data_IF_312809970604
#
_entry.id   IF_312809970604
#
_cell.length_a   1.000
_cell.length_b   1.000
_cell.length_c   1.000
_cell.angle_alpha   90.00
_cell.angle_beta   90.00
_cell.angle_gamma   90.00
#
_symmetry.space_group_name_H-M   'P 1'
#
loop_
_entity.id
_entity.type
_entity.pdbx_description
1 polymer ?
#
# COMPACT_ATOMS: atom_id res chain seq x y z
N UNK A 1 -40.17 44.91 38.69
CA UNK A 1 -39.64 45.23 37.74
C UNK A 1 -38.04 46.03 37.67
N UNK A 2 -37.97 46.45 38.65
CA UNK A 2 -36.30 47.10 38.64
C UNK A 2 -35.40 45.65 38.90
N UNK A 3 -35.23 44.80 39.56
CA UNK A 3 -34.88 43.87 39.87
C UNK A 3 -34.63 43.15 38.77
N UNK A 4 -35.85 42.89 37.91
CA UNK A 4 -35.63 41.45 36.82
C UNK A 4 -35.18 42.71 35.38
N UNK A 5 -34.92 43.74 35.32
CA UNK A 5 -34.51 44.57 34.66
C UNK A 5 -32.94 44.55 34.52
N UNK A 6 -32.28 44.41 36.18
CA UNK A 6 -30.99 44.36 36.67
C UNK A 6 -30.58 43.40 36.17
N UNK A 7 -30.81 42.11 36.63
CA UNK A 7 -30.59 40.46 36.49
C UNK A 7 -30.30 40.43 35.10
N UNK A 8 -31.32 41.01 33.86
CA UNK A 8 -31.22 40.71 32.52
C UNK A 8 -30.04 41.75 32.37
N UNK A 9 -29.44 42.91 32.46
CA UNK A 9 -28.54 43.55 32.27
C UNK A 9 -27.12 42.85 32.71
N UNK A 10 -27.22 42.21 34.07
CA UNK A 10 -26.23 41.63 34.53
C UNK A 10 -25.62 40.35 33.49
N UNK A 11 -26.71 39.25 33.27
CA UNK A 11 -26.48 38.48 32.04
C UNK A 11 -25.65 38.69 30.76
N UNK A 12 -27.02 39.66 29.86
CA UNK A 12 -26.18 40.22 29.04
C UNK A 12 -24.41 41.01 28.90
N UNK A 13 -24.08 41.60 30.14
CA UNK A 13 -22.94 41.97 30.30
C UNK A 13 -21.90 40.81 30.23
N UNK A 14 -22.57 39.52 31.07
CA UNK A 14 -21.60 38.73 30.88
C UNK A 14 -21.42 37.81 29.82
N UNK A 15 -22.16 37.70 29.24
CA UNK A 15 -22.47 36.97 27.87
C UNK A 15 -21.48 37.95 26.92
N UNK A 16 -21.37 39.17 27.28
CA UNK A 16 -20.70 40.10 26.18
C UNK A 16 -19.39 40.12 26.50
N UNK A 17 -18.70 39.80 27.77
CA UNK A 17 -17.77 39.57 28.15
C UNK A 17 -17.10 38.43 27.91
N UNK A 18 -17.44 37.46 28.16
CA UNK A 18 -16.77 35.73 27.69
C UNK A 18 -17.13 35.62 26.08
N UNK A 19 -18.05 36.43 25.06
CA UNK A 19 -17.87 36.27 23.78
C UNK A 19 -16.48 37.22 23.63
N UNK A 20 -16.26 38.06 23.97
CA UNK A 20 -15.34 39.13 23.62
C UNK A 20 -14.13 38.13 24.50
N UNK A 21 -14.13 37.63 25.37
CA UNK A 21 -13.03 36.44 25.99
C UNK A 21 -12.61 35.98 24.15
N UNK A 22 -13.97 34.55 24.24
CA UNK A 22 -13.37 33.84 23.17
C UNK A 22 -13.73 34.49 21.58
N UNK A 23 -13.59 35.56 21.29
CA UNK A 23 -13.56 36.71 20.28
C UNK A 23 -12.30 36.72 19.58
N UNK A 24 -11.55 37.22 21.12
CA UNK A 24 -10.19 37.92 21.20
C UNK A 24 -9.26 36.96 21.25
N UNK A 25 -9.26 35.72 21.92
CA UNK A 25 -8.45 35.04 21.38
C UNK A 25 -7.90 34.69 20.59
N UNK A 26 -6.50 35.54 19.82
CA UNK A 26 -6.24 34.99 18.52
C UNK A 26 -6.37 34.04 18.22
N UNK A 27 -7.11 34.05 16.82
CA UNK A 27 -7.13 32.55 16.45
C UNK A 27 -6.20 32.08 16.04
N UNK A 28 -5.94 30.43 16.47
CA UNK A 28 -4.62 29.32 16.21
C UNK A 28 -3.87 29.84 15.02
N UNK A 29 -2.53 30.61 14.43
CA UNK A 29 -1.92 31.29 13.87
C UNK A 29 -1.86 29.72 12.55
N UNK A 30 -2.24 29.56 12.02
CA UNK A 30 -1.62 28.77 10.64
C UNK A 30 -0.81 28.27 10.81
N UNK A 31 -0.13 26.99 11.06
CA UNK A 31 0.89 26.29 11.10
C UNK A 31 1.11 25.88 9.63
N UNK A 32 2.08 26.67 8.86
CA UNK A 32 2.61 26.64 7.41
C UNK A 32 2.63 25.11 7.10
N UNK A 33 1.85 24.63 6.21
CA UNK A 33 2.28 23.44 5.59
C UNK A 33 3.30 23.00 4.56
N UNK A 34 4.69 23.73 4.75
CA UNK A 34 5.90 23.09 4.22
C UNK A 34 6.46 21.92 3.53
N UNK A 35 6.71 21.62 2.71
CA UNK A 35 7.43 20.30 2.07
C UNK A 35 8.62 20.84 1.80
N UNK A 36 9.30 20.22 3.10
CA UNK A 36 11.09 20.61 2.61
C UNK A 36 11.75 19.24 2.71
N UNK A 37 12.79 19.22 2.01
CA UNK A 37 13.41 18.18 1.62
C UNK A 37 15.07 18.01 2.03
N UNK A 38 15.92 17.78 2.21
CA UNK A 38 17.47 17.89 2.32
C UNK A 38 18.45 17.35 1.15
N UNK A 39 19.07 17.61 0.84
CA UNK A 39 19.91 16.88 -0.10
C UNK A 39 21.30 17.72 -0.33
N UNK A 40 22.31 16.69 -1.40
CA UNK A 40 23.55 17.29 -1.02
C UNK A 40 23.86 17.83 -2.37
N UNK A 41 24.36 18.95 -2.00
CA UNK A 41 24.60 20.06 -3.17
C UNK A 41 25.98 20.43 -3.37
N UNK A 42 27.03 20.00 -4.12
CA UNK A 42 28.41 19.67 -4.35
C UNK A 42 29.42 19.83 -3.33
N UNK A 43 28.93 18.99 -2.10
CA UNK A 43 29.74 19.04 -0.96
C UNK A 43 29.28 19.49 0.53
N UNK A 44 28.03 20.43 0.01
CA UNK A 44 26.99 21.03 1.39
C UNK A 44 25.70 20.26 1.06
N UNK A 45 25.33 20.19 2.54
CA UNK A 45 23.91 19.88 2.60
C UNK A 45 23.21 21.56 2.32
N UNK A 46 22.06 21.02 1.58
CA UNK A 46 20.73 21.89 0.78
C UNK A 46 19.84 21.41 1.57
N UNK A 47 19.20 22.42 1.81
CA UNK A 47 17.26 22.46 2.02
C UNK A 47 16.56 23.33 1.10
N UNK A 48 15.62 22.24 0.48
CA UNK A 48 14.40 22.49 -0.72
C UNK A 48 13.34 22.86 -0.43
N UNK A 49 12.36 23.61 -1.04
CA UNK A 49 11.28 23.80 -0.64
C UNK A 49 10.17 23.04 -1.83
N UNK A 50 9.84 22.01 -1.37
CA UNK A 50 9.06 21.09 -2.85
C UNK A 50 7.70 21.38 -3.19
N UNK A 51 7.01 22.15 -1.93
CA UNK A 51 5.82 22.25 -2.17
C UNK A 51 4.98 22.76 -0.57
N UNK A 52 3.44 23.87 -1.20
CA UNK A 52 3.49 23.84 -0.04
C UNK A 52 3.54 25.57 0.28
N UNK A 53 3.09 26.38 1.56
CA UNK A 53 3.08 27.57 2.19
C UNK A 53 4.56 28.05 2.03
N UNK A 54 4.78 29.17 1.83
CA UNK A 54 6.12 29.70 1.47
C UNK A 54 6.23 30.54 3.14
N UNK A 55 7.96 29.95 3.47
CA UNK A 55 8.29 30.25 4.92
C UNK A 55 9.03 31.97 4.96
N UNK A 56 8.37 32.88 6.04
CA UNK A 56 9.56 33.89 6.17
C UNK A 56 10.60 33.79 6.43
N UNK A 57 11.82 34.57 6.63
CA UNK A 57 12.69 35.08 7.41
C UNK A 57 12.23 35.49 8.59
N UNK A 58 12.63 34.81 9.54
CA UNK A 58 12.42 35.33 11.14
C UNK A 58 10.97 34.28 11.93
N UNK A 59 10.44 33.86 11.20
CA UNK A 59 9.31 32.62 11.45
C UNK A 59 9.49 31.61 11.42
N UNK A 60 10.48 31.03 10.93
CA UNK A 60 11.34 29.41 11.26
C UNK A 60 12.62 29.67 11.54
N UNK A 61 12.78 28.22 12.57
CA UNK A 61 14.09 27.75 12.99
C UNK A 61 14.83 26.86 12.75
N UNK A 62 16.14 26.33 12.22
CA UNK A 62 16.64 25.24 12.10
C UNK A 62 17.39 24.96 12.71
N UNK A 63 17.60 24.07 13.09
CA UNK A 63 18.46 22.86 14.23
C UNK A 63 18.97 21.75 13.36
N UNK A 64 20.20 21.81 13.91
CA UNK A 64 20.92 20.57 13.33
C UNK A 64 22.19 20.14 14.36
N UNK A 65 22.20 18.81 14.22
CA UNK A 65 23.29 18.30 15.57
C UNK A 65 23.88 16.83 15.31
N UNK A 66 24.24 16.66 16.09
CA UNK A 66 25.07 15.13 15.91
C UNK A 66 25.13 14.54 16.88
N UNK A 67 23.68 13.03 16.42
CA UNK A 67 23.42 12.94 18.12
C UNK A 67 22.15 13.23 18.60
N UNK A 68 22.28 13.09 19.92
CA UNK A 68 20.85 13.91 20.48
C UNK A 68 21.10 15.12 20.81
N UNK A 69 22.05 16.13 20.41
CA UNK A 69 22.16 17.55 20.70
C UNK A 69 21.88 18.17 19.63
N UNK A 70 20.84 19.43 19.41
CA UNK A 70 20.59 20.31 18.17
C UNK A 70 20.79 21.19 18.35
N UNK A 71 21.24 22.10 17.90
CA UNK A 71 21.70 23.65 17.81
C UNK A 71 20.81 24.29 17.12
N UNK A 72 20.78 25.38 17.19
CA UNK A 72 19.79 26.76 16.42
C UNK A 72 20.56 26.80 15.55
N UNK A 73 21.01 26.50 14.19
CA UNK A 73 22.01 26.90 13.10
C UNK A 73 21.31 27.65 11.81
N UNK A 74 20.13 28.25 12.21
CA UNK A 74 19.61 29.17 11.25
C UNK A 74 20.24 30.30 10.64
N UNK A 75 21.45 30.36 11.02
CA UNK A 75 22.09 31.72 10.63
C UNK A 75 23.27 31.36 9.83
N UNK A 76 24.06 30.15 10.00
CA UNK A 76 24.47 29.21 9.13
C UNK A 76 23.95 28.68 7.28
N UNK A 77 22.43 28.76 7.71
CA UNK A 77 22.04 29.08 6.22
C UNK A 77 22.36 29.99 5.38
N UNK A 78 22.26 30.56 4.22
CA UNK A 78 21.54 31.16 3.71
C UNK A 78 20.43 31.63 3.46
N UNK A 79 20.14 33.23 3.33
CA UNK A 79 19.07 33.89 3.30
C UNK A 79 18.65 34.34 1.95
N UNK A 80 17.57 33.82 1.36
CA UNK A 80 16.04 34.01 0.42
C UNK A 80 16.56 35.51 0.63
N UNK A 81 16.74 35.84 -1.13
CA UNK A 81 16.93 37.36 -1.93
C UNK A 81 15.86 38.04 -1.55
N UNK A 82 14.31 37.65 -1.36
CA UNK A 82 13.32 38.72 -1.14
C UNK A 82 12.65 38.19 0.51
N UNK A 83 13.50 37.20 1.30
CA UNK A 83 13.22 37.09 2.61
C UNK A 83 11.83 36.57 2.95
N UNK A 84 11.45 35.63 1.64
CA UNK A 84 10.64 34.46 1.61
C UNK A 84 11.00 33.36 1.33
N UNK A 85 11.23 32.02 1.98
CA UNK A 85 11.56 30.81 1.68
C UNK A 85 10.25 30.11 0.85
N UNK A 86 10.81 30.09 -0.75
CA UNK A 86 9.13 29.13 -1.79
C UNK A 86 9.85 28.09 -2.55
N UNK A 87 8.52 27.33 -2.95
CA UNK A 87 8.69 26.41 -3.82
C UNK A 87 9.71 26.35 -4.61
N UNK A 88 10.79 25.67 -4.81
CA UNK A 88 11.93 25.62 -5.21
C UNK A 88 13.01 26.27 -5.34
N UNK A 89 13.01 26.85 -3.90
CA UNK A 89 14.39 27.93 -3.43
C UNK A 89 14.62 27.16 -2.35
N UNK A 90 16.35 26.85 -2.58
CA UNK A 90 17.42 25.85 -1.68
C UNK A 90 18.13 27.10 -0.21
N UNK A 91 18.28 26.50 0.46
CA UNK A 91 18.83 27.61 1.27
C UNK A 91 20.15 26.23 1.55
N UNK A 92 21.73 26.58 1.47
CA UNK A 92 22.52 25.79 1.84
C UNK A 92 23.42 26.34 3.24
N UNK A 93 23.53 25.19 3.34
CA UNK A 93 24.45 25.45 4.92
C UNK A 93 25.90 25.13 4.91
N UNK A 94 26.12 26.74 5.54
CA UNK A 94 27.50 26.69 5.59
C UNK A 94 28.75 26.44 6.78
N UNK A 95 28.48 24.98 7.92
CA UNK A 95 28.60 24.58 8.82
C UNK A 95 29.65 23.19 8.23
N UNK A 96 30.01 22.23 9.72
CA UNK A 96 30.01 20.79 9.55
C UNK A 96 28.97 19.88 9.29
N UNK A 97 28.91 19.06 8.33
CA UNK A 97 27.72 18.42 8.14
C UNK A 97 27.17 17.56 9.41
N UNK A 98 26.03 18.07 9.30
CA UNK A 98 25.19 17.56 10.55
C UNK A 98 24.89 16.27 10.21
N UNK A 99 24.62 15.55 11.17
CA UNK A 99 24.10 14.12 11.10
C UNK A 99 22.32 14.32 11.37
N UNK A 100 21.68 15.12 11.95
CA UNK A 100 20.01 15.11 11.96
C UNK A 100 20.01 16.73 11.87
N UNK A 101 18.87 17.29 10.99
CA UNK A 101 18.37 18.85 10.64
C UNK A 101 16.70 18.54 10.83
N UNK A 102 16.23 19.85 11.77
CA UNK A 102 14.56 20.05 11.41
C UNK A 102 14.53 21.52 11.70
N UNK A 103 13.84 21.66 10.71
CA UNK A 103 13.06 22.83 10.66
C UNK A 103 11.50 22.86 11.39
N UNK A 104 11.94 23.90 12.39
CA UNK A 104 10.41 24.48 13.15
C UNK A 104 9.89 26.11 12.98
N UNK A 105 8.56 26.16 13.53
CA UNK A 105 7.84 27.24 13.25
C UNK A 105 7.76 28.29 14.46
N UNK A 106 7.99 29.42 14.30
CA UNK A 106 8.78 30.21 15.37
C UNK A 106 7.25 30.74 16.07
N UNK A 107 6.10 30.48 15.51
CA UNK A 107 5.01 31.29 15.64
C UNK A 107 4.21 30.14 16.68
N UNK A 108 4.38 28.59 16.16
CA UNK A 108 3.46 27.62 16.82
C UNK A 108 4.38 26.46 17.84
N UNK A 109 5.83 27.06 17.39
CA UNK A 109 6.93 26.07 17.75
C UNK A 109 7.08 24.37 17.82
N UNK A 110 6.22 24.39 16.37
CA UNK A 110 5.61 23.00 15.83
C UNK A 110 6.79 23.31 14.71
N UNK A 111 7.36 21.66 14.57
CA UNK A 111 8.22 20.96 13.61
C UNK A 111 7.45 21.04 12.49
N UNK A 112 7.99 21.78 11.49
CA UNK A 112 7.98 21.18 10.20
C UNK A 112 8.30 20.80 9.05
N UNK A 113 9.35 20.44 9.47
CA UNK A 113 9.96 19.39 8.36
C UNK A 113 10.77 18.65 9.30
N UNK A 114 11.46 17.52 9.54
CA UNK A 114 12.67 16.54 9.40
C UNK A 114 13.12 16.03 8.76
N UNK A 115 13.72 16.77 7.70
CA UNK A 115 14.60 16.07 5.82
C UNK A 115 15.28 14.86 6.61
N UNK A 116 15.44 14.28 5.76
CA UNK A 116 16.30 12.79 6.17
C UNK A 116 17.79 12.93 5.31
N UNK A 117 18.77 12.81 5.86
CA UNK A 117 20.25 13.23 4.65
C UNK A 117 20.63 11.94 4.43
N UNK A 118 21.28 11.35 3.75
CA UNK A 118 21.26 10.69 2.57
C UNK A 118 22.64 10.51 2.53
N UNK A 119 23.82 10.15 2.67
CA UNK A 119 25.26 10.36 2.07
C UNK A 119 25.82 9.49 1.23
N UNK A 120 25.13 9.32 -0.29
CA UNK A 120 25.64 8.65 -0.97
C UNK A 120 24.86 8.74 -2.41
N UNK A 121 25.12 9.95 -3.23
CA UNK A 121 25.42 10.11 -4.63
C UNK A 121 23.70 10.20 -5.37
N UNK A 122 22.89 10.54 -4.58
CA UNK A 122 21.80 10.66 -4.97
C UNK A 122 21.77 12.53 -5.58
N UNK A 123 21.61 12.86 -6.49
CA UNK A 123 21.51 13.73 -6.91
C UNK A 123 19.96 14.16 -6.76
N UNK A 124 19.54 15.67 -6.41
CA UNK A 124 17.84 16.10 -5.55
C UNK A 124 16.94 15.73 -6.59
N UNK A 125 16.47 14.29 -6.27
CA UNK A 125 15.02 14.09 -6.15
C UNK A 125 13.62 14.30 -5.44
N UNK A 126 13.32 15.19 -6.72
CA UNK A 126 12.22 16.44 -6.02
C UNK A 126 10.77 15.97 -5.25
N UNK A 127 10.92 14.55 -5.20
CA UNK A 127 9.52 13.61 -4.64
C UNK A 127 9.89 13.60 -3.03
N UNK A 128 8.78 14.35 -2.13
CA UNK A 128 8.63 14.23 -0.61
C UNK A 128 8.81 13.42 0.24
N UNK A 129 9.81 13.35 1.31
CA UNK A 129 9.62 12.46 2.24
C UNK A 129 9.17 12.89 2.94
N UNK A 130 7.98 11.92 3.51
CA UNK A 130 7.02 11.96 5.20
C UNK A 130 8.04 11.77 6.26
N UNK A 131 7.73 13.21 7.36
CA UNK A 131 8.21 12.78 8.17
C UNK A 131 8.09 11.55 9.51
N UNK A 132 9.05 11.07 10.02
CA UNK A 132 8.64 10.03 11.44
C UNK A 132 9.26 10.53 12.18
N UNK A 133 8.67 10.35 13.42
CA UNK A 133 9.21 11.04 14.97
C UNK A 133 9.84 9.48 15.86
N UNK A 134 10.23 9.49 16.64
CA UNK A 134 11.57 8.86 16.69
C UNK A 134 11.91 7.95 17.87
N UNK A 135 13.02 6.95 17.62
CA UNK A 135 13.53 6.20 18.66
C UNK A 135 14.79 4.97 17.52
N UNK A 136 15.73 5.86 18.11
CA UNK A 136 17.54 5.06 17.63
C UNK A 136 17.49 3.26 17.57
N UNK A 137 18.78 3.21 17.51
CA UNK A 137 19.38 3.64 16.09
C UNK A 137 20.03 1.80 15.29
N UNK A 138 20.11 2.05 14.36
CA UNK A 138 20.97 1.01 13.66
C UNK A 138 21.15 1.25 12.25
N UNK A 139 22.00 0.49 11.16
CA UNK A 139 21.55 0.24 9.85
C UNK A 139 20.29 0.28 9.34
N UNK A 140 19.83 0.41 8.27
CA UNK A 140 18.07 0.14 7.53
C UNK A 140 17.94 -1.46 8.14
N UNK A 141 17.83 -1.45 9.29
CA UNK A 141 17.24 -3.02 9.27
C UNK A 141 16.67 -3.10 7.72
N UNK A 142 17.28 -3.84 6.81
CA UNK A 142 16.39 -4.98 5.69
C UNK A 142 15.02 -4.87 6.57
N UNK A 143 13.95 -4.74 6.26
CA UNK A 143 12.51 -5.36 7.16
C UNK A 143 12.84 -6.57 6.55
N UNK A 144 12.73 -7.44 7.55
CA UNK A 144 13.02 -8.54 7.87
C UNK A 144 11.56 -9.26 7.13
N UNK A 145 11.87 -10.15 6.18
CA UNK A 145 10.71 -10.27 5.04
C UNK A 145 9.03 -10.44 6.16
N UNK A 146 9.38 -11.28 7.07
CA UNK A 146 7.86 -11.05 8.02
C UNK A 146 7.80 -9.59 8.25
N UNK A 147 8.05 -9.06 8.52
CA UNK A 147 7.59 -7.45 8.86
C UNK A 147 6.62 -6.80 7.66
N UNK A 148 7.25 -6.91 6.28
CA UNK A 148 6.48 -6.74 5.05
C UNK A 148 5.45 -7.19 5.12
N UNK A 149 5.23 -8.74 5.21
CA UNK A 149 4.41 -9.23 5.19
C UNK A 149 2.98 -9.39 6.54
N UNK A 150 3.46 -8.93 7.59
CA UNK A 150 2.84 -8.25 8.24
C UNK A 150 2.00 -6.46 8.04
N UNK A 151 3.23 -5.79 7.87
CA UNK A 151 2.28 -4.32 7.77
C UNK A 151 1.63 -4.51 6.22
N UNK A 152 2.25 -4.88 4.85
CA UNK A 152 1.29 -5.01 4.09
C UNK A 152 0.39 -5.74 3.64
N UNK A 153 -0.18 -6.67 4.97
CA UNK A 153 -1.47 -7.21 5.14
C UNK A 153 -1.45 -8.52 4.01
N UNK A 154 -0.46 -9.53 3.91
CA UNK A 154 -0.27 -10.04 2.81
C UNK A 154 -1.49 -11.44 3.16
N UNK A 155 -1.95 -11.43 2.42
CA UNK A 155 -2.98 -12.50 2.60
C UNK A 155 -2.48 -13.92 1.35
N UNK A 156 -1.98 -13.83 0.69
CA UNK A 156 -1.34 -14.75 -0.15
C UNK A 156 0.05 -14.48 -0.89
N UNK A 157 1.10 -15.60 -0.64
CA UNK A 157 2.17 -14.86 -1.03
C UNK A 157 2.67 -16.35 -1.98
N UNK A 158 2.88 -16.59 -2.78
CA UNK A 158 3.17 -18.03 -3.93
C UNK A 158 3.54 -17.93 -4.98
N UNK A 159 3.83 -19.04 -5.94
CA UNK A 159 3.81 -18.77 -7.43
C UNK A 159 3.18 -18.59 -8.17
N UNK A 160 1.51 -19.21 -7.65
CA UNK A 160 0.67 -19.50 -8.50
C UNK A 160 -0.83 -19.54 -7.55
N UNK A 161 -1.60 -19.03 -8.56
CA UNK A 161 -3.35 -19.02 -7.69
C UNK A 161 -3.85 -19.51 -8.78
N UNK A 162 -5.13 -20.14 -8.30
CA UNK A 162 -6.36 -20.63 -8.38
C UNK A 162 -6.98 -20.60 -7.77
N UNK A 163 -8.20 -20.01 -8.39
CA UNK A 163 -9.46 -19.57 -7.86
C UNK A 163 -11.04 -20.06 -8.09
N UNK A 164 -11.43 -21.33 -7.49
CA UNK A 164 -12.50 -21.81 -8.17
C UNK A 164 -14.17 -21.18 -7.76
N UNK A 165 -13.50 -20.56 -6.11
CA UNK A 165 -14.34 -19.68 -5.34
C UNK A 165 -15.26 -18.71 -5.81
N UNK A 166 -16.70 -18.22 -5.51
CA UNK A 166 -17.49 -17.17 -5.81
C UNK A 166 -16.73 -15.77 -5.55
N UNK A 167 -16.00 -15.52 -4.47
CA UNK A 167 -15.82 -14.29 -4.27
C UNK A 167 -14.47 -14.71 -2.92
N UNK A 168 -13.51 -13.40 -3.21
CA UNK A 168 -12.45 -13.47 -2.02
C UNK A 168 -12.55 -12.11 -1.62
N UNK A 169 -13.03 -12.39 -0.18
CA UNK A 169 -12.86 -10.36 0.35
C UNK A 169 -11.91 -10.19 1.28
N UNK A 170 -10.82 -9.17 0.66
CA UNK A 170 -9.85 -9.02 1.43
C UNK A 170 -9.50 -7.57 1.23
N UNK A 171 -10.28 -6.16 1.50
CA UNK A 171 -10.05 -5.44 1.51
C UNK A 171 -9.04 -4.88 2.49
N UNK A 172 -7.98 -3.48 2.21
CA UNK A 172 -6.83 -3.46 2.72
C UNK A 172 -5.81 -4.42 3.09
N UNK A 173 -5.84 -5.81 1.71
CA UNK A 173 -4.92 -6.69 2.02
C UNK A 173 -4.38 -6.83 0.76
N UNK A 174 -3.13 -7.62 1.06
CA UNK A 174 -2.25 -7.52 -0.35
C UNK A 174 -2.26 -9.19 -0.94
N UNK A 175 -2.02 -9.71 -2.44
CA UNK A 175 -1.93 -11.05 -2.71
C UNK A 175 -0.89 -10.54 -3.99
N UNK A 176 -0.23 -12.02 -3.40
CA UNK A 176 1.45 -11.85 -4.12
C UNK A 176 1.70 -13.00 -5.51
N UNK A 177 1.61 -12.84 -6.35
CA UNK A 177 1.64 -14.37 -7.30
C UNK A 177 2.92 -14.13 -7.93
N UNK A 178 3.83 -14.22 -7.56
CA UNK A 178 5.64 -14.57 -8.36
C UNK A 178 5.22 -15.20 -9.88
N UNK A 179 4.23 -15.54 -10.13
CA UNK A 179 4.21 -16.42 -11.34
C UNK A 179 3.30 -15.10 -11.99
N UNK A 180 2.28 -15.46 -13.39
CA UNK A 180 1.11 -15.14 -13.98
C UNK A 180 -0.32 -15.14 -13.96
N UNK A 181 -1.02 -15.04 -14.25
CA UNK A 181 -2.76 -15.62 -14.00
C UNK A 181 -3.22 -15.28 -15.54
N UNK A 182 -4.01 -16.53 -15.68
CA UNK A 182 -4.86 -17.14 -16.72
C UNK A 182 -6.49 -17.25 -16.42
N UNK A 183 -6.78 -17.12 -17.75
CA UNK A 183 -8.48 -17.28 -17.13
C UNK A 183 -8.93 -18.79 -16.81
N UNK A 184 -8.01 -19.57 -17.03
CA UNK A 184 -8.67 -20.82 -16.52
C UNK A 184 -7.96 -21.19 -15.12
N UNK A 185 -7.30 -19.90 -14.76
CA UNK A 185 -6.80 -19.84 -13.07
C UNK A 185 -8.17 -19.77 -12.36
N UNK A 186 -8.97 -18.59 -12.88
CA UNK A 186 -10.22 -18.21 -12.17
C UNK A 186 -11.64 -19.06 -12.27
N UNK A 187 -12.23 -18.85 -11.49
CA UNK A 187 -13.84 -19.29 -11.63
C UNK A 187 -14.36 -17.99 -12.76
N UNK A 188 -15.14 -17.79 -13.80
CA UNK A 188 -15.19 -17.18 -14.45
C UNK A 188 -15.90 -16.12 -14.32
N UNK A 189 -17.12 -16.44 -13.01
CA UNK A 189 -17.86 -15.77 -12.58
C UNK A 189 -17.46 -14.90 -10.90
N UNK A 190 -16.32 -15.00 -10.64
CA UNK A 190 -15.52 -14.76 -9.55
C UNK A 190 -15.18 -12.89 -9.09
N UNK A 191 -15.53 -13.24 -8.16
CA UNK A 191 -15.27 -11.37 -7.27
C UNK A 191 -14.06 -11.53 -6.70
N UNK A 192 -12.78 -11.20 -7.00
CA UNK A 192 -11.69 -11.09 -6.54
C UNK A 192 -11.74 -10.01 -5.68
N UNK A 193 -11.98 -9.15 -4.75
CA UNK A 193 -12.31 -8.00 -3.70
C UNK A 193 -11.32 -7.97 -2.76
N UNK A 194 -9.87 -7.85 -3.54
CA UNK A 194 -8.54 -7.52 -2.65
C UNK A 194 -7.82 -6.64 -3.29
N UNK A 195 -7.39 -5.62 -1.97
CA UNK A 195 -7.02 -3.84 -2.89
C UNK A 195 -5.45 -4.18 -3.28
N UNK A 196 -4.44 -4.59 -3.15
CA UNK A 196 -3.95 -4.96 -3.69
C UNK A 196 -3.41 -6.14 -4.51
N UNK A 197 -2.56 -6.16 -5.94
CA UNK A 197 -2.29 -7.32 -6.19
C UNK A 197 -0.55 -7.09 -7.12
N UNK A 198 -0.02 -7.75 -6.78
CA UNK A 198 1.15 -8.00 -7.64
C UNK A 198 1.51 -9.57 -8.28
N UNK A 199 1.68 -9.04 -9.68
CA UNK A 199 2.04 -10.46 -10.14
C UNK A 199 3.27 -10.44 -11.02
N UNK A 200 4.35 -11.62 -10.87
CA UNK A 200 5.87 -11.80 -11.59
C UNK A 200 5.26 -11.69 -12.61
N UNK A 201 4.26 -11.97 -13.45
CA UNK A 201 4.43 -12.31 -14.66
C UNK A 201 2.84 -11.89 -15.65
N UNK A 202 2.74 -12.22 -16.50
CA UNK A 202 1.34 -12.17 -17.50
C UNK A 202 0.67 -12.17 -16.67
N UNK A 203 -0.72 -11.45 -17.22
CA UNK A 203 -1.93 -11.74 -16.49
C UNK A 203 -2.64 -11.68 -17.94
N UNK A 204 -3.10 -12.96 -18.28
CA UNK A 204 -3.88 -13.09 -19.36
C UNK A 204 -5.45 -13.77 -18.95
N UNK A 205 -6.37 -12.89 -19.05
CA UNK A 205 -7.92 -12.67 -18.84
C UNK A 205 -8.52 -12.74 -20.11
N UNK A 206 -8.57 -13.43 -21.40
CA UNK A 206 -9.29 -13.93 -22.46
C UNK A 206 -10.81 -14.42 -22.03
N UNK A 207 -11.77 -14.33 -22.00
CA UNK A 207 -13.03 -15.25 -21.45
C UNK A 207 -13.22 -14.94 -19.85
N UNK A 208 -14.37 -15.36 -19.10
CA UNK A 208 -15.00 -15.03 -18.07
C UNK A 208 -15.41 -13.97 -17.46
N UNK A 209 -15.48 -13.56 -16.56
CA UNK A 209 -15.83 -11.88 -16.47
C UNK A 209 -15.68 -11.40 -14.26
N UNK A 210 -14.46 -12.60 -14.89
CA UNK A 210 -14.19 -12.41 -13.23
C UNK A 210 -13.20 -11.11 -12.79
N UNK A 211 -13.79 -10.67 -11.95
CA UNK A 211 -13.52 -9.09 -11.48
C UNK A 211 -11.76 -9.19 -10.71
N UNK A 212 -11.32 -8.27 -10.51
CA UNK A 212 -10.23 -7.87 -9.58
C UNK A 212 -10.20 -6.21 -9.11
N UNK A 213 -9.66 -6.17 -7.78
CA UNK A 213 -9.61 -4.87 -7.37
C UNK A 213 -10.93 -5.00 -6.14
N UNK A 214 -10.28 -4.08 -5.13
CA UNK A 214 -11.41 -4.18 -4.48
C UNK A 214 -12.24 -2.28 -4.54
N UNK A 215 -13.55 -2.95 -4.42
CA UNK A 215 -14.27 -1.45 -5.15
C UNK A 215 -15.02 -0.74 -3.75
N UNK A 216 -14.42 -1.02 -2.79
CA UNK A 216 -14.91 -0.52 -1.48
C UNK A 216 -13.19 0.37 -0.48
N UNK A 217 -12.25 -0.75 -1.33
CA UNK A 217 -10.99 -0.14 -0.74
C UNK A 217 -9.78 -0.12 -1.91
N UNK A 218 -10.32 0.68 -3.05
CA UNK A 218 -9.16 0.63 -4.28
C UNK A 218 -7.75 0.46 -3.75
N UNK A 219 -6.79 -0.29 -4.21
CA UNK A 219 -5.35 -0.41 -4.32
C UNK A 219 -5.01 -0.11 -5.23
N UNK A 220 -3.66 -1.40 -5.27
CA UNK A 220 -2.66 -1.24 -6.19
C UNK A 220 -2.89 -2.69 -7.32
N UNK A 221 -2.89 -2.52 -8.53
CA UNK A 221 -3.09 -3.90 -9.03
C UNK A 221 -1.19 -3.37 -10.30
N UNK A 222 -0.38 -4.74 -9.93
CA UNK A 222 0.64 -4.49 -10.79
C UNK A 222 1.26 -5.90 -11.07
N UNK A 223 0.88 -5.58 -12.65
CA UNK A 223 1.74 -6.87 -13.91
C UNK A 223 3.14 -6.37 -14.02
N UNK A 224 3.91 -7.23 -13.77
CA UNK A 224 5.55 -7.88 -14.31
C UNK A 224 5.32 -8.27 -15.79
N UNK A 225 5.00 -7.62 -16.87
CA UNK A 225 4.17 -8.24 -18.01
C UNK A 225 3.35 -7.11 -18.60
N UNK A 226 2.97 -8.64 -19.51
CA UNK A 226 1.59 -8.27 -20.48
C UNK A 226 0.23 -8.38 -19.61
N UNK A 227 -0.42 -7.67 -20.08
CA UNK A 227 -1.89 -7.73 -19.21
C UNK A 227 -2.63 -7.37 -20.86
N UNK A 228 -3.98 -8.91 -20.57
CA UNK A 228 -4.73 -8.78 -21.59
C UNK A 228 -6.08 -8.96 -20.83
N UNK A 229 -7.41 -7.88 -20.93
CA UNK A 229 -8.55 -7.85 -20.89
C UNK A 229 -9.52 -8.08 -21.88
N UNK A 230 -9.23 -8.94 -22.61
CA UNK A 230 -9.92 -9.20 -24.25
C UNK A 230 -10.93 -9.78 -23.86
N UNK A 231 -11.91 -10.90 -23.76
CA UNK A 231 -13.20 -10.67 -23.92
C UNK A 231 -13.84 -10.53 -22.21
N UNK A 232 -14.93 -10.17 -22.15
CA UNK A 232 -15.80 -10.19 -21.15
C UNK A 232 -15.61 -9.58 -20.26
N UNK A 233 -16.94 -8.74 -19.61
CA UNK A 233 -17.86 -7.63 -18.86
C UNK A 233 -16.74 -7.41 -17.29
N UNK A 234 -15.78 -7.51 -17.00
CA UNK A 234 -15.09 -8.09 -15.95
C UNK A 234 -14.75 -6.16 -14.87
N UNK A 235 -14.98 -6.61 -13.77
CA UNK A 235 -14.63 -5.03 -13.26
C UNK A 235 -12.94 -4.90 -13.13
N UNK A 236 -12.25 -3.50 -12.81
CA UNK A 236 -10.78 -3.60 -12.39
C UNK A 236 -10.96 -2.61 -11.50
N UNK A 237 -10.95 -3.03 -10.17
CA UNK A 237 -10.63 -1.55 -9.55
C UNK A 237 -9.24 -1.56 -8.64
N UNK A 238 -9.07 -0.31 -8.64
CA UNK A 238 -7.66 0.57 -8.28
C UNK A 238 -6.69 0.56 -9.51
N UNK A 239 -5.23 1.55 -9.00
CA UNK A 239 -4.78 2.09 -10.08
C UNK A 239 -3.98 0.58 -10.52
N UNK A 240 -3.91 0.59 -12.14
CA UNK A 240 -3.19 -0.38 -12.26
C UNK A 240 -1.98 -0.32 -12.85
N UNK A 241 -0.49 -0.83 -12.86
CA UNK A 241 0.55 -0.78 -13.70
C UNK A 241 0.99 -1.88 -14.10
N UNK A 242 1.49 -1.54 -15.73
CA UNK A 242 2.00 -2.91 -16.39
C UNK A 242 3.09 -2.67 -17.09
N UNK A 243 4.25 -3.55 -16.59
CA UNK A 243 5.67 -3.35 -17.13
C UNK A 243 5.56 -4.35 -18.38
N UNK A 244 4.69 -3.99 -19.45
CA UNK A 244 4.74 -4.66 -20.58
C UNK A 244 3.50 -3.62 -21.86
N UNK A 245 2.98 -5.00 -22.16
CA UNK A 245 2.16 -4.39 -23.50
C UNK A 245 0.36 -4.73 -22.50
N UNK A 246 -0.36 -3.51 -22.89
CA UNK A 246 -1.96 -3.91 -22.91
C UNK A 246 -2.56 -3.90 -23.20
N UNK A 247 -3.58 -4.64 -23.50
CA UNK A 247 -4.84 -5.30 -24.47
C UNK A 247 -5.89 -5.41 -23.62
N UNK A 248 -7.06 -4.02 -24.39
CA UNK A 248 -8.01 -3.79 -23.30
C UNK A 248 -9.38 -4.23 -24.30
N UNK A 249 -10.34 -4.52 -23.89
CA UNK A 249 -11.61 -4.79 -24.96
C UNK A 249 -13.14 -4.61 -24.36
N UNK A 250 -13.09 -5.51 -23.39
CA UNK A 250 -14.80 -5.73 -22.84
C UNK A 250 -14.82 -5.09 -21.28
N UNK A 251 -13.52 -4.85 -21.23
CA UNK A 251 -13.67 -4.86 -19.29
C UNK A 251 -13.59 -3.46 -18.93
N UNK A 252 -14.10 -3.03 -18.09
CA UNK A 252 -14.39 -1.60 -16.92
C UNK A 252 -13.25 -1.75 -16.29
N UNK A 253 -12.47 -0.65 -16.19
CA UNK A 253 -11.62 0.38 -15.73
C UNK A 253 -12.42 1.23 -14.94
N UNK A 254 -11.80 1.32 -13.67
CA UNK A 254 -11.98 2.29 -12.23
C UNK A 254 -11.20 3.27 -11.85
N UNK A 255 -9.81 3.15 -12.21
CA UNK A 255 -9.29 3.57 -12.00
C UNK A 255 -8.02 3.78 -12.88
N UNK A 256 -7.00 4.51 -12.50
CA UNK A 256 -5.71 5.01 -13.59
C UNK A 256 -4.95 4.38 -13.34
N UNK A 257 -4.43 3.77 -15.34
CA UNK A 257 -3.64 2.62 -16.15
C UNK A 257 -2.52 3.13 -16.55
N UNK A 258 -1.37 2.92 -16.09
CA UNK A 258 -0.02 3.08 -16.63
C UNK A 258 0.68 2.07 -17.08
N UNK A 259 0.81 2.02 -18.46
CA UNK A 259 1.47 0.91 -19.38
C UNK A 259 3.03 1.65 -19.98
N UNK A 260 3.49 0.62 -19.56
CA UNK A 260 5.19 0.94 -19.93
C UNK A 260 5.10 -0.02 -21.00
N UNK A 261 4.46 0.05 -22.33
CA UNK A 261 4.75 -0.61 -23.39
C UNK A 261 3.31 -0.41 -24.78
N UNK A 262 2.87 -0.95 -25.56
CA UNK A 262 2.06 -0.91 -26.74
C UNK A 262 0.38 -1.22 -26.15
N UNK A 263 -0.39 -0.17 -26.21
CA UNK A 263 -1.49 -0.36 -25.59
C UNK A 263 -2.57 -0.39 -27.01
N UNK A 264 -3.44 -1.80 -27.18
CA UNK A 264 -4.46 -2.05 -27.98
C UNK A 264 -5.47 -2.22 -27.57
N UNK A 265 -6.52 -1.25 -28.69
CA UNK A 265 -7.96 -1.48 -27.83
C UNK A 265 -8.86 -2.03 -28.58
N UNK A 266 -9.81 -3.16 -28.09
CA UNK A 266 -10.65 -3.58 -28.75
C UNK A 266 -11.83 -2.72 -28.89
N UNK A 267 -13.76 -3.21 -29.30
CA UNK A 267 -14.88 -3.00 -28.93
C UNK A 267 -15.20 -3.34 -27.61
N UNK A 268 -15.29 -1.95 -27.27
CA UNK A 268 -16.45 -2.02 -26.19
C UNK A 268 -15.91 -1.44 -24.56
N UNK A 269 -14.55 -1.13 -24.49
CA UNK A 269 -14.07 -1.17 -22.99
C UNK A 269 -15.28 -0.40 -22.46
N UNK A 270 -14.87 0.00 -21.10
CA UNK A 270 -15.64 0.80 -20.18
C UNK A 270 -14.62 1.93 -19.61
N UNK A 271 -14.50 2.85 -19.37
CA UNK A 271 -13.33 3.40 -18.42
C UNK A 271 -13.97 4.46 -17.93
N UNK A 272 -14.28 4.76 -16.44
CA UNK A 272 -14.17 5.55 -15.65
C UNK A 272 -14.65 6.96 -15.69
N UNK A 273 -15.41 7.71 -15.60
CA UNK A 273 -15.47 9.38 -15.86
C UNK A 273 -13.95 9.65 -15.28
N UNK A 274 -13.17 9.60 -14.43
CA UNK A 274 -11.79 10.52 -13.73
C UNK A 274 -10.89 9.09 -14.04
N UNK A 275 -10.97 7.73 -15.15
CA UNK A 275 -9.54 7.32 -15.07
C UNK A 275 -9.23 7.32 -16.75
N UNK A 276 -8.00 7.25 -16.71
CA UNK A 276 -6.89 6.99 -17.83
C UNK A 276 -6.25 6.64 -18.00
N UNK A 277 -5.62 5.74 -19.48
CA UNK A 277 -4.46 5.51 -19.47
C UNK A 277 -3.88 5.94 -20.04
N UNK A 278 -2.31 5.83 -19.43
CA UNK A 278 -1.13 6.53 -19.56
C UNK A 278 -0.08 5.63 -20.26
N UNK A 279 0.52 5.35 -21.50
CA UNK A 279 0.87 4.53 -22.75
C UNK A 279 2.45 5.37 -22.92
N UNK A 280 3.12 4.26 -23.35
CA UNK A 280 4.75 4.94 -23.36
C UNK A 280 4.98 4.34 -24.81
N UNK A 281 4.14 3.14 -25.22
CA UNK A 281 4.12 2.58 -26.66
C UNK A 281 3.36 3.38 -27.52
N UNK A 282 2.94 1.91 -28.78
CA UNK A 282 2.01 2.45 -29.64
C UNK A 282 0.64 2.18 -29.08
N UNK A 283 -0.70 3.23 -29.64
CA UNK A 283 -1.85 3.22 -29.28
C UNK A 283 -2.13 2.69 -30.88
N UNK A 284 -2.85 1.36 -30.56
CA UNK A 284 -3.92 0.28 -31.68
C UNK A 284 -4.99 0.98 -31.13
N UNK A 285 -6.12 1.37 -32.01
CA UNK A 285 -7.51 1.36 -32.08
C UNK A 285 -8.43 0.02 -33.12
N UNK A 286 -9.33 -0.51 -32.94
CA UNK A 286 -9.93 -0.81 -33.90
C UNK A 286 -10.16 -0.07 -35.21
N UNK A 287 -10.19 -0.49 -35.98
CA UNK A 287 -10.09 0.31 -37.82
C UNK A 287 -11.47 1.20 -38.16
N UNK A 288 -12.74 1.08 -37.11
CA UNK A 288 -14.12 1.76 -37.42
C UNK A 288 -14.49 1.79 -35.96
N UNK A 289 -14.44 3.05 -35.09
CA UNK A 289 -15.27 3.23 -34.00
C UNK A 289 -16.44 4.79 -34.39
N UNK A 290 -17.21 4.93 -33.07
CA UNK A 290 -17.68 6.23 -33.66
C UNK A 290 -17.34 7.36 -32.40
N UNK A 291 -18.22 8.49 -32.94
CA UNK A 291 -17.41 9.68 -32.13
C UNK A 291 -18.12 9.22 -30.36
N UNK A 292 -18.56 8.74 -29.89
CA UNK A 292 -18.46 8.07 -28.43
C UNK A 292 -17.37 7.03 -28.24
N UNK A 293 -16.87 6.53 -28.65
CA UNK A 293 -15.75 6.09 -28.18
C UNK A 293 -14.64 6.76 -28.22
N UNK A 294 -14.83 7.37 -29.40
CA UNK A 294 -13.39 8.49 -29.21
C UNK A 294 -13.51 9.45 -28.74
N UNK A 295 -14.54 10.21 -27.97
CA UNK A 295 -14.52 11.13 -26.87
C UNK A 295 -14.50 9.93 -25.64
N UNK A 296 -15.16 9.08 -25.58
CA UNK A 296 -15.22 8.37 -24.21
C UNK A 296 -13.93 7.25 -23.77
N UNK A 297 -13.19 6.85 -24.69
CA UNK A 297 -12.48 5.92 -24.44
C UNK A 297 -10.87 6.33 -25.11
N UNK A 298 -10.67 6.44 -26.36
CA UNK A 298 -9.53 6.80 -26.77
C UNK A 298 -9.33 8.63 -26.51
N UNK A 299 -9.88 9.39 -26.48
CA UNK A 299 -9.43 10.65 -25.11
C UNK A 299 -9.06 10.67 -24.04
N UNK A 300 -8.90 9.21 -23.46
CA UNK A 300 -8.82 8.88 -22.37
C UNK A 300 -7.14 8.20 -22.48
N UNK A 301 -6.99 7.91 -23.75
CA UNK A 301 -5.57 7.13 -23.55
C UNK A 301 -4.41 8.28 -23.84
N UNK A 302 -3.77 8.45 -23.22
CA UNK A 302 -2.58 9.75 -23.26
C UNK A 302 -0.87 9.20 -23.06
N UNK A 303 -0.90 9.41 -24.39
CA UNK A 303 0.56 8.57 -24.57
C UNK A 303 1.80 9.77 -23.76
N UNK A 304 2.58 8.88 -23.03
CA UNK A 304 3.32 9.61 -21.88
C UNK A 304 5.21 9.05 -22.44
N UNK A 305 6.16 9.99 -22.29
CA UNK A 305 7.33 9.51 -22.61
C UNK A 305 7.41 8.44 -21.60
N UNK A 306 7.41 8.76 -20.01
CA UNK A 306 7.46 7.65 -19.48
C UNK A 306 6.70 7.88 -18.17
N UNK A 307 5.98 6.96 -17.60
CA UNK A 307 5.25 6.25 -17.45
C UNK A 307 5.45 6.01 -15.49
N UNK A 308 4.66 6.34 -13.98
CA UNK A 308 5.29 5.74 -12.69
C UNK A 308 5.61 4.87 -12.90
N UNK A 309 6.83 4.35 -12.56
CA UNK A 309 7.19 2.98 -12.11
C UNK A 309 6.62 2.23 -10.71
N UNK A 310 6.49 1.40 -10.70
CA UNK A 310 6.02 0.16 -10.02
C UNK A 310 6.92 -1.01 -9.57
N UNK A 311 7.38 -1.37 -8.67
CA UNK A 311 8.59 -2.90 -8.49
C UNK A 311 7.61 -3.59 -7.73
N UNK A 312 7.92 -5.27 -8.37
CA UNK A 312 7.59 -5.95 -7.50
C UNK A 312 7.77 -6.08 -6.12
N UNK A 313 6.90 -5.83 -5.09
CA UNK A 313 8.13 -5.83 -3.57
C UNK A 313 8.91 -7.12 -3.39
N UNK A 314 10.03 -6.85 -3.28
CA UNK A 314 11.35 -7.69 -2.60
C UNK A 314 10.61 -8.37 -1.27
N UNK A 315 9.81 -9.54 -1.57
CA UNK A 315 9.82 -10.32 -0.24
C UNK A 315 10.62 -11.60 -0.32
N UNK A 316 10.99 -11.40 0.45
CA UNK A 316 11.80 -13.33 0.25
C UNK A 316 10.81 -14.07 1.10
N UNK A 317 11.21 -14.96 0.66
CA UNK A 317 9.75 -16.14 0.98
C UNK A 317 10.23 -17.04 2.55
N UNK A 318 9.23 -16.42 3.63
CA UNK A 318 9.88 -16.73 4.85
C UNK A 318 9.87 -18.37 4.98
N UNK A 319 11.16 -18.28 6.19
CA UNK A 319 11.77 -19.86 6.25
C UNK A 319 10.66 -20.21 7.53
N UNK A 320 11.22 -21.82 7.66
CA UNK A 320 10.39 -22.22 8.69
C UNK A 320 11.05 -22.11 9.71
N UNK A 321 10.51 -21.57 11.28
CA UNK A 321 11.82 -21.54 12.57
C UNK A 321 12.20 -23.66 12.66
N UNK A 322 13.12 -23.62 13.68
CA UNK A 322 13.57 -25.09 13.71
C UNK A 322 12.93 -25.80 14.31
N UNK A 323 13.13 -27.32 14.08
CA UNK A 323 12.11 -28.38 14.78
C UNK A 323 11.54 -28.57 16.25
N UNK A 324 12.70 -28.14 16.88
CA UNK A 324 12.87 -27.62 17.91
C UNK A 324 11.82 -26.25 19.09
N UNK A 325 11.86 -25.42 18.25
CA UNK A 325 10.86 -24.12 18.35
C UNK A 325 9.60 -24.99 18.35
N UNK A 326 9.34 -25.58 17.60
CA UNK A 326 7.83 -26.19 17.57
C UNK A 326 7.48 -27.17 18.49
N UNK A 327 7.95 -27.93 18.61
CA UNK A 327 8.17 -28.67 19.79
C UNK A 327 8.20 -28.09 20.86
N UNK A 328 8.84 -26.85 21.16
CA UNK A 328 8.68 -26.41 22.17
C UNK A 328 7.21 -25.32 22.46
N UNK A 329 6.56 -25.20 21.62
CA UNK A 329 5.48 -24.11 20.85
C UNK A 329 4.33 -25.06 20.41
N UNK A 330 4.15 -26.23 21.39
CA UNK A 330 2.76 -27.14 21.36
C UNK A 330 2.32 -27.52 20.03
N UNK A 331 2.93 -27.34 18.80
CA UNK A 331 2.85 -28.08 18.15
C UNK A 331 2.56 -29.67 17.46
N UNK A 332 1.71 -30.19 17.03
CA UNK A 332 1.76 -31.74 16.88
C UNK A 332 1.72 -31.47 15.41
N UNK A 333 1.82 -33.33 15.18
CA UNK A 333 2.21 -33.80 14.01
C UNK A 333 0.38 -33.88 13.12
N UNK A 334 -0.44 -34.14 14.24
CA UNK A 334 -1.90 -34.29 13.59
C UNK A 334 -2.94 -33.34 14.24
N UNK A 335 -3.84 -32.76 14.28
CA UNK A 335 -4.75 -31.49 14.59
C UNK A 335 -4.94 -32.06 15.66
N UNK A 336 -4.88 -31.30 17.21
CA UNK A 336 -5.23 -31.70 18.53
C UNK A 336 -6.04 -30.39 19.07
N UNK A 337 -6.74 -30.86 20.23
CA UNK A 337 -7.04 -29.51 20.97
C UNK A 337 -6.38 -28.34 20.93
N UNK A 338 -4.81 -28.84 20.96
CA UNK A 338 -3.68 -27.62 20.65
C UNK A 338 -4.23 -26.67 19.25
N UNK A 339 -4.18 -27.01 18.62
CA UNK A 339 -5.10 -26.45 16.93
C UNK A 339 -3.60 -25.92 16.31
N UNK A 340 -2.28 -26.50 16.64
CA UNK A 340 -1.03 -26.35 15.79
C UNK A 340 -0.56 -27.29 15.30
N UNK A 341 -0.15 -27.53 14.19
CA UNK A 341 0.63 -28.59 13.72
C UNK A 341 1.27 -27.94 12.56
N UNK A 342 2.92 -29.31 13.07
CA UNK A 342 3.98 -28.92 12.40
C UNK A 342 4.40 -30.54 11.63
N UNK A 343 3.95 -30.78 10.39
CA UNK A 343 4.62 -32.17 10.00
C UNK A 343 5.03 -31.47 8.63
N UNK A 344 5.65 -33.08 7.70
CA UNK A 344 5.91 -32.60 6.61
C UNK A 344 5.45 -32.18 5.05
N UNK A 345 4.00 -32.58 5.86
CA UNK A 345 2.81 -32.28 4.70
C UNK A 345 1.40 -32.61 5.97
N UNK A 346 0.61 -31.85 5.53
CA UNK A 346 -0.65 -32.38 6.10
C UNK A 346 -2.43 -32.30 5.08
N UNK A 347 -3.20 -33.14 5.41
CA UNK A 347 -4.04 -33.82 4.82
C UNK A 347 -5.50 -33.74 6.08
N UNK A 348 -6.12 -33.22 5.64
CA UNK A 348 -7.46 -33.06 6.93
C UNK A 348 -8.63 -32.69 6.01
N UNK A 349 -9.52 -33.56 6.69
CA UNK A 349 -11.28 -32.99 5.56
C UNK A 349 -11.99 -32.84 7.06
N UNK A 350 -12.96 -32.11 7.05
CA UNK A 350 -13.37 -31.59 7.77
C UNK A 350 -13.65 -29.87 8.33
N UNK A 351 -14.62 -29.57 8.80
CA UNK A 351 -14.34 -28.21 9.38
C UNK A 351 -13.33 -28.04 10.73
N UNK A 352 -12.44 -26.50 10.79
CA UNK A 352 -12.11 -26.44 11.82
C UNK A 352 -11.99 -24.89 12.18
N UNK A 353 -11.18 -24.70 12.97
CA UNK A 353 -11.53 -23.35 13.40
C UNK A 353 -9.76 -22.59 14.41
N UNK A 354 -9.61 -21.15 13.62
CA UNK A 354 -7.96 -21.61 14.42
C UNK A 354 -7.14 -22.61 14.74
N UNK A 355 -6.74 -22.84 13.20
CA UNK A 355 -6.14 -23.72 12.98
C UNK A 355 -4.55 -22.85 12.53
N UNK A 356 -3.13 -23.19 13.44
CA UNK A 356 -2.01 -22.99 12.44
C UNK A 356 -1.62 -24.46 12.05
N UNK A 357 -1.32 -24.19 11.14
CA UNK A 357 -0.68 -25.90 10.08
C UNK A 357 0.17 -25.45 9.64
N UNK A 358 1.58 -25.77 9.55
CA UNK A 358 2.83 -25.66 9.09
C UNK A 358 3.30 -27.21 8.44
N UNK A 359 3.37 -26.98 7.07
CA UNK A 359 4.15 -27.90 6.33
C UNK A 359 5.07 -27.90 5.71
N UNK A 360 6.40 -28.13 6.60
CA UNK A 360 7.59 -27.64 6.35
C UNK A 360 8.62 -28.22 4.91
N UNK A 361 7.69 -29.61 4.63
CA UNK A 361 8.59 -29.82 3.44
C UNK A 361 7.61 -30.09 2.20
N UNK A 362 6.54 -30.16 1.92
CA UNK A 362 5.06 -30.84 1.34
C UNK A 362 4.43 -29.80 1.49
N UNK A 363 2.86 -30.16 1.11
CA UNK A 363 1.35 -29.72 0.51
C UNK A 363 0.56 -29.49 1.58
N UNK A 364 -0.01 -28.66 2.22
CA UNK A 364 -1.42 -28.75 2.67
C UNK A 364 -3.08 -28.89 1.94
N UNK A 365 -3.31 -30.08 2.39
CA UNK A 365 -4.82 -29.53 1.61
C UNK A 365 -5.63 -30.14 2.65
N UNK A 366 -7.09 -29.38 2.75
CA UNK A 366 -7.97 -28.95 3.72
C UNK A 366 -9.02 -28.95 3.27
N UNK A 367 -10.11 -28.98 4.31
CA UNK A 367 -11.29 -28.75 3.97
C UNK A 367 -12.36 -30.47 3.44
N UNK A 368 -12.99 -30.32 2.42
CA UNK A 368 -14.00 -30.88 2.06
C UNK A 368 -15.58 -30.51 1.72
N UNK A 369 -16.76 -31.50 1.62
CA UNK A 369 -17.60 -30.63 1.01
C UNK A 369 -18.18 -29.89 2.00
N UNK A 370 -18.74 -28.76 2.21
CA UNK A 370 -19.51 -27.53 2.60
C UNK A 370 -18.61 -27.46 3.97
N UNK A 371 -17.36 -27.41 4.06
CA UNK A 371 -16.87 -27.22 5.18
C UNK A 371 -15.89 -25.89 5.60
N UNK A 372 -15.91 -25.12 6.84
CA UNK A 372 -15.71 -23.57 7.11
C UNK A 372 -13.90 -24.19 7.59
N UNK A 373 -12.99 -23.57 7.46
CA UNK A 373 -11.84 -23.62 7.82
C UNK A 373 -11.27 -21.56 8.18
N UNK A 374 -11.14 -21.70 9.24
CA UNK A 374 -10.00 -20.69 9.71
C UNK A 374 -8.90 -20.81 10.27
N UNK A 375 -8.09 -19.97 9.72
CA UNK A 375 -6.58 -20.09 10.85
C UNK A 375 -5.40 -19.49 9.77
N UNK A 376 -4.31 -20.07 9.80
CA UNK A 376 -3.24 -19.89 9.01
C UNK A 376 -2.57 -20.77 9.04
N UNK A 377 -2.14 -20.79 7.12
CA UNK A 377 -1.44 -21.77 6.50
C UNK A 377 -0.35 -21.88 5.85
N UNK A 378 0.77 -22.50 6.44
CA UNK A 378 2.22 -21.98 6.14
C UNK A 378 2.71 -23.30 5.30
N UNK A 379 3.17 -23.66 4.14
CA UNK A 379 3.65 -24.11 3.62
C UNK A 379 4.98 -23.61 2.52
N UNK A 380 5.98 -23.80 3.36
CA UNK A 380 7.21 -23.15 2.54
C UNK A 380 8.00 -23.55 1.58
N UNK A 381 8.20 -24.60 0.84
CA UNK A 381 7.92 -25.45 0.16
C UNK A 381 6.90 -26.31 -0.59
N UNK A 382 5.81 -25.98 -0.59
CA UNK A 382 4.82 -26.47 -1.35
C UNK A 382 3.47 -25.48 -1.41
N UNK A 383 2.17 -26.19 -1.67
CA UNK A 383 1.13 -25.65 -2.10
C UNK A 383 -0.13 -25.74 -0.92
N UNK A 384 -1.09 -24.50 -0.70
CA UNK A 384 -2.63 -25.05 -0.40
C UNK A 384 -3.32 -25.46 -0.75
N UNK A 385 -3.97 -26.38 -0.88
CA UNK A 385 -5.14 -26.53 -1.56
C UNK A 385 -6.57 -26.42 -0.53
N UNK A 386 -7.69 -25.95 -0.81
CA UNK A 386 -8.40 -25.64 -0.14
C UNK A 386 -9.83 -26.45 -1.03
N UNK A 387 -10.50 -26.92 -0.38
CA UNK A 387 -12.04 -27.82 -0.84
C UNK A 387 -13.20 -27.13 -0.20
N UNK A 388 -13.34 -26.24 0.47
CA UNK A 388 -14.69 -25.87 1.49
C UNK A 388 -15.75 -25.34 0.84
N UNK A 389 -16.64 -24.96 1.75
CA UNK A 389 -17.79 -23.93 1.31
C UNK A 389 -17.20 -22.32 1.70
N UNK A 390 -16.23 -22.56 2.89
CA UNK A 390 -15.46 -21.22 3.35
C UNK A 390 -14.49 -20.86 3.86
N UNK A 391 -13.10 -20.37 3.62
CA UNK A 391 -12.02 -20.28 4.03
C UNK A 391 -11.97 -18.53 4.92
N UNK A 392 -11.17 -18.60 6.09
CA UNK A 392 -11.11 -17.42 6.67
C UNK A 392 -9.77 -17.28 7.60
N UNK A 393 -8.48 -16.27 6.94
CA UNK A 393 -7.65 -16.20 7.19
C UNK A 393 -6.20 -16.12 6.85
N UNK A 394 -4.66 -16.49 6.85
CA UNK A 394 -3.45 -16.20 5.83
C UNK A 394 -3.18 -17.24 4.98
N UNK A 395 -2.95 -17.43 3.80
CA UNK A 395 -2.01 -18.72 3.56
C UNK A 395 -1.00 -18.30 2.88
N UNK A 396 0.55 -18.79 3.33
CA UNK A 396 1.80 -18.54 2.83
C UNK A 396 2.32 -19.74 2.41
N UNK A 397 2.58 -19.63 1.01
CA UNK A 397 2.42 -20.77 0.30
C UNK A 397 3.50 -21.20 -0.93
N UNK A 398 4.78 -21.34 -1.12
CA UNK A 398 5.51 -21.43 -2.37
C UNK A 398 5.01 -21.44 -3.27
N UNK A 399 4.71 -22.59 -3.85
CA UNK A 399 4.30 -23.24 -5.06
C UNK A 399 2.62 -22.76 -5.51
N UNK A 400 2.10 -22.16 -4.48
CA UNK A 400 0.96 -21.47 -4.38
C UNK A 400 -0.15 -21.88 -3.66
N UNK A 401 -1.68 -20.91 -3.94
CA UNK A 401 -2.75 -21.58 -3.10
C UNK A 401 -4.24 -21.62 -3.96
N UNK A 402 -4.76 -22.65 -3.96
CA UNK A 402 -5.44 -23.44 -5.01
C UNK A 402 -7.32 -23.67 -4.41
N UNK A 403 -8.07 -23.06 -4.43
CA UNK A 403 -9.04 -23.02 -3.85
C UNK A 403 -10.02 -24.12 -5.23
N UNK A 404 -10.40 -25.20 -5.83
CA UNK A 404 -10.87 -26.39 -5.92
C UNK A 404 -12.27 -26.20 -5.98
N UNK A 405 -13.10 -25.88 -4.97
CA UNK A 405 -14.39 -25.53 -5.55
C UNK A 405 -15.30 -24.86 -5.58
N UNK A 406 -16.27 -24.99 -6.22
CA UNK A 406 -17.40 -23.97 -6.52
C UNK A 406 -17.90 -23.30 -5.69
N UNK A 407 -17.68 -22.00 -5.98
CA UNK A 407 -18.92 -21.50 -4.69
C UNK A 407 -18.46 -20.72 -3.42
N UNK A 408 -16.77 -21.31 -3.33
CA UNK A 408 -16.28 -21.27 -2.13
C UNK A 408 -16.19 -19.40 -1.50
N UNK A 409 -16.27 -18.77 -0.50
CA UNK A 409 -15.84 -17.48 0.19
C UNK A 409 -14.25 -18.09 0.56
N UNK A 410 -13.60 -16.65 0.23
CA UNK A 410 -12.39 -16.92 0.99
C UNK A 410 -12.54 -14.96 1.35
N UNK A 411 -12.70 -14.81 2.89
CA UNK A 411 -12.46 -14.09 3.85
C UNK A 411 -10.51 -14.24 4.57
N UNK A 412 -9.75 -12.75 4.00
CA UNK A 412 -8.66 -12.73 4.71
C UNK A 412 -8.71 -11.95 6.32
N UNK A 413 -8.27 -12.33 6.96
CA UNK A 413 -8.12 -11.88 8.35
C UNK A 413 -6.44 -11.58 8.42
N UNK A 414 -5.68 -10.55 8.98
CA UNK A 414 -4.55 -10.60 9.58
C UNK A 414 -4.37 -11.81 10.46
N UNK A 415 -2.77 -11.87 9.77
CA UNK A 415 -2.09 -12.93 11.62
C UNK A 415 -2.43 -12.73 12.25
N UNK A 416 -2.53 -11.53 13.53
CA UNK A 416 -2.28 -11.02 14.67
C UNK A 416 -4.07 -11.19 15.02
N UNK A 417 -4.99 -11.66 13.96
CA UNK A 417 -6.31 -12.37 14.60
C UNK A 417 -6.13 -13.67 14.62
N UNK A 418 -5.41 -14.49 14.45
CA UNK A 418 -4.67 -15.77 14.66
C UNK A 418 -3.51 -15.75 16.37
N UNK A 419 -2.94 -15.25 15.92
CA UNK A 419 -1.55 -15.12 16.85
C UNK A 419 -1.04 -13.29 17.02
N UNK A 420 -1.13 -13.48 18.54
CA UNK A 420 -1.08 -11.63 18.96
C UNK A 420 -0.15 -11.77 19.03
N UNK A 421 0.96 -12.66 19.13
CA UNK A 421 2.44 -12.14 19.41
C UNK A 421 3.04 -12.69 18.03
N UNK A 422 3.94 -11.71 17.95
CA UNK A 422 4.69 -12.06 16.39
C UNK A 422 6.10 -12.78 17.00
N UNK A 423 6.38 -12.80 17.99
CA UNK A 423 7.07 -13.89 18.39
C UNK A 423 6.91 -15.28 18.01
N UNK A 424 5.48 -15.58 17.95
CA UNK A 424 4.98 -16.91 17.94
C UNK A 424 4.38 -17.01 16.70
N UNK A 425 5.38 -16.44 15.75
CA UNK A 425 4.71 -16.69 14.24
C UNK A 425 5.78 -17.76 13.77
N UNK A 426 5.29 -18.58 12.67
CA UNK A 426 5.29 -20.20 12.27
C UNK A 426 6.68 -19.84 11.95
N UNK A 427 6.79 -19.02 11.38
CA UNK A 427 8.39 -18.28 10.06
C UNK A 427 9.02 -17.67 11.02
#
# INVERSE_FOLDING_TARGET
MVAAVLLVGLTVLGVAIVAAIFLSSSQPEEIPHAAIVAGNRSGYLALTHEGGDSLKVGEYRIYAGTGNELQDVTDKFTVPPDGMWSIGETLVYNGPVPERVIVVSRGTETILSEPTFVWGGKVFDPDPVVPGEPGEPGDPEEKEPIDIIIEENVFVYGSAFKFGGANANAPNATVVITGGLNTNNLNGGAFLNVSNFYFGGNVNLDGGSASLGSEEMPGIIYVNGDLVLWEGGRNIYGDVYVDGDFRLKDAKIHGDVYVNGDLTLGNTPWIAENAHIYYTGKLKTPEHYDDYYATNIVAKCIHQATVPKRDMPDFEFPSAKSPEWYDTHDYKQTLTSTKKVYAPSYTASGSASNIIVVAHDGDISVGGGGTTVTGVLFAPKGSVTFSGNSFEGVVIARDGFFISSGGTKVTFKNIQEYISDPEDYPF
#
